data_IF_360674010064
#
_entry.id   IF_360674010064
#
_cell.length_a   1.000
_cell.length_b   1.000
_cell.length_c   1.000
_cell.angle_alpha   90.00
_cell.angle_beta   90.00
_cell.angle_gamma   90.00
#
_symmetry.space_group_name_H-M   'P 1'
#
loop_
_entity.id
_entity.type
_entity.pdbx_description
1 polymer ?
#
# COMPACT_ATOMS: atom_id res chain seq x y z
N UNK A 1 -30.30 -1.60 -3.96
CA UNK A 1 -28.94 -1.59 -3.11
C UNK A 1 -28.34 -0.36 -2.36
N UNK A 2 -28.60 -0.62 -0.93
CA UNK A 2 -27.94 0.14 0.07
C UNK A 2 -26.14 0.98 -0.24
N UNK A 3 -25.45 1.55 -0.11
CA UNK A 3 -24.81 1.69 -0.26
C UNK A 3 -23.54 1.51 0.69
N UNK A 4 -24.29 0.76 1.73
CA UNK A 4 -23.47 0.23 2.67
C UNK A 4 -23.33 -1.11 2.22
N UNK A 5 -24.10 -1.89 1.22
CA UNK A 5 -23.95 -3.19 0.84
C UNK A 5 -23.11 -3.56 -0.58
N UNK A 6 -22.55 -2.35 -0.89
CA UNK A 6 -21.22 -2.06 -2.02
C UNK A 6 -20.27 -1.85 -1.20
N UNK A 7 -19.85 -1.43 -0.44
CA UNK A 7 -18.42 -1.60 0.35
C UNK A 7 -17.61 -3.20 -0.15
N UNK A 8 -16.24 -2.66 -0.51
CA UNK A 8 -15.19 -3.59 -0.54
C UNK A 8 -14.94 -4.00 0.54
N UNK A 9 -14.92 -5.60 1.20
CA UNK A 9 -14.78 -6.28 1.98
C UNK A 9 -13.25 -5.64 2.07
N UNK A 10 -12.27 -6.23 1.20
CA UNK A 10 -11.28 -6.19 0.95
C UNK A 10 -10.41 -4.78 0.53
N UNK A 11 -10.87 -4.16 0.94
CA UNK A 11 -10.24 -2.37 0.64
C UNK A 11 -8.94 -2.46 1.95
N UNK A 12 -9.02 -2.79 2.62
CA UNK A 12 -7.67 -2.94 3.21
C UNK A 12 -7.12 -3.82 3.52
N UNK A 13 -6.03 -4.50 3.73
CA UNK A 13 -4.94 -5.49 3.96
C UNK A 13 -3.62 -4.67 4.51
N UNK A 14 -3.51 -5.14 6.10
CA UNK A 14 -2.39 -4.94 6.65
C UNK A 14 -1.44 -5.77 6.84
N UNK A 15 -0.54 -5.52 6.23
CA UNK A 15 0.57 -6.93 6.79
C UNK A 15 1.52 -6.07 7.55
N UNK A 16 2.15 -7.19 8.46
CA UNK A 16 2.99 -7.01 9.70
C UNK A 16 4.01 -8.48 9.36
N UNK A 17 5.03 -7.62 9.95
CA UNK A 17 6.38 -8.62 9.78
C UNK A 17 7.14 -8.86 8.30
N UNK A 18 6.89 -7.45 7.59
CA UNK A 18 7.65 -7.02 6.14
C UNK A 18 9.00 -6.90 6.39
N UNK A 19 9.84 -7.60 5.32
CA UNK A 19 10.91 -6.82 5.35
C UNK A 19 11.28 -6.15 4.24
N UNK A 20 12.20 -5.18 4.71
CA UNK A 20 12.49 -3.62 3.91
C UNK A 20 13.74 -3.48 3.66
N UNK A 21 14.32 -3.25 2.73
CA UNK A 21 15.54 -2.65 3.06
C UNK A 21 16.46 -1.67 3.60
N UNK A 22 17.17 -1.61 4.07
CA UNK A 22 18.12 -0.85 5.15
C UNK A 22 17.57 1.01 4.62
N UNK A 23 17.78 1.15 3.21
CA UNK A 23 17.72 2.45 2.71
C UNK A 23 16.69 3.51 2.51
N UNK A 24 15.39 2.28 3.13
CA UNK A 24 14.10 2.83 2.81
C UNK A 24 13.82 4.06 3.85
N UNK A 25 14.43 4.01 5.30
CA UNK A 25 14.02 4.89 6.32
C UNK A 25 15.06 6.46 6.22
N UNK A 26 15.24 6.47 5.16
CA UNK A 26 16.16 7.80 4.89
C UNK A 26 15.73 8.99 4.02
N UNK A 27 14.23 8.53 3.63
CA UNK A 27 13.15 9.57 2.41
C UNK A 27 13.06 11.09 3.05
N UNK A 28 12.77 11.84 2.15
CA UNK A 28 12.38 12.86 3.04
C UNK A 28 11.04 12.96 2.97
N UNK A 29 10.18 13.39 3.51
CA UNK A 29 8.72 14.01 3.69
C UNK A 29 8.06 13.62 2.10
N UNK A 30 6.71 13.04 2.02
CA UNK A 30 6.14 13.29 0.58
C UNK A 30 7.27 11.74 -0.35
N UNK A 31 8.10 11.36 -0.07
CA UNK A 31 9.02 10.44 -0.88
C UNK A 31 8.14 8.99 -1.54
N UNK A 32 7.82 9.43 -2.85
CA UNK A 32 7.32 7.59 -3.81
C UNK A 32 8.07 6.61 -3.81
N UNK A 33 8.12 5.94 -3.34
CA UNK A 33 8.83 4.52 -3.55
C UNK A 33 8.25 3.44 -4.14
N UNK A 34 9.12 2.75 -5.60
CA UNK A 34 8.85 1.40 -5.94
C UNK A 34 8.93 0.36 -5.53
N UNK A 35 8.64 -0.35 -4.53
CA UNK A 35 8.85 -1.76 -4.44
C UNK A 35 9.17 -2.83 -5.45
N UNK A 36 10.08 -3.11 -5.21
CA UNK A 36 9.90 -3.71 -6.74
C UNK A 36 8.71 -5.31 -6.72
N UNK A 37 8.10 -5.22 -8.20
CA UNK A 37 7.57 -6.07 -8.01
C UNK A 37 6.45 -6.08 -7.51
N UNK A 38 6.00 -4.87 -6.75
CA UNK A 38 4.80 -4.88 -5.54
C UNK A 38 3.92 -3.94 -5.99
N UNK A 39 4.48 -3.15 -6.83
CA UNK A 39 3.66 -1.34 -6.73
C UNK A 39 4.54 -0.33 -6.43
N UNK A 40 3.67 0.53 -5.87
CA UNK A 40 4.51 1.80 -5.57
C UNK A 40 3.55 2.60 -4.54
N UNK A 41 4.53 3.04 -3.30
CA UNK A 41 4.34 3.09 -1.85
C UNK A 41 4.84 4.54 -1.53
N UNK A 42 4.07 4.96 -0.36
CA UNK A 42 4.74 6.22 0.00
C UNK A 42 4.92 5.81 1.96
N UNK A 43 5.30 6.81 2.45
CA UNK A 43 5.89 6.55 3.82
C UNK A 43 4.41 7.36 4.64
N UNK A 44 3.61 6.45 5.43
CA UNK A 44 2.30 6.83 6.19
C UNK A 44 2.37 7.89 7.33
N UNK A 45 2.16 9.22 7.24
CA UNK A 45 1.93 10.28 7.67
C UNK A 45 2.09 10.32 9.45
N UNK A 46 1.46 9.27 9.79
CA UNK A 46 0.18 9.30 11.02
C UNK A 46 1.08 7.90 11.95
N UNK A 47 1.37 6.59 11.41
CA UNK A 47 1.32 5.58 11.98
C UNK A 47 3.18 5.36 11.72
N UNK A 48 3.85 5.71 10.34
CA UNK A 48 5.42 5.74 10.15
C UNK A 48 6.28 6.54 11.65
N UNK A 49 6.91 6.02 11.41
CA UNK A 49 8.44 6.14 13.05
C UNK A 49 9.43 5.96 11.91
N UNK A 50 11.53 6.03 12.53
CA UNK A 50 12.35 5.90 12.08
C UNK A 50 13.30 4.82 12.60
N UNK A 51 12.10 4.34 13.89
CA UNK A 51 12.14 3.00 14.17
C UNK A 51 11.38 1.55 13.53
N UNK A 52 10.51 1.91 12.99
CA UNK A 52 8.65 1.67 12.79
C UNK A 52 8.07 1.91 11.23
N UNK A 53 9.25 2.07 10.21
CA UNK A 53 8.40 2.45 8.69
C UNK A 53 7.34 1.92 8.51
N UNK A 54 6.30 2.69 8.32
CA UNK A 54 4.99 2.28 7.38
C UNK A 54 4.91 2.33 6.67
N UNK A 55 4.20 2.13 5.28
CA UNK A 55 4.19 2.14 4.31
C UNK A 55 2.52 1.82 3.59
N UNK A 56 2.02 2.63 2.83
CA UNK A 56 0.41 2.69 2.51
C UNK A 56 0.67 2.31 0.92
N UNK A 57 0.17 1.39 0.27
CA UNK A 57 0.40 1.22 -1.49
C UNK A 57 -0.65 2.38 -2.12
N UNK A 58 -0.17 2.81 -2.80
CA UNK A 58 -0.73 3.86 -3.38
C UNK A 58 -1.27 3.37 -4.68
N UNK A 59 -0.86 2.17 -5.52
CA UNK A 59 -1.28 1.70 -7.17
C UNK A 59 -0.51 0.60 -7.27
N UNK A 60 -1.31 -0.95 -6.86
CA UNK A 60 -0.54 -1.85 -7.78
C UNK A 60 0.41 -1.45 -8.93
N UNK A 61 0.90 -2.15 -10.05
CA UNK A 61 1.89 -2.52 -10.78
C UNK A 61 0.97 -2.20 -12.52
N UNK A 62 0.17 -3.27 -12.08
CA UNK A 62 -0.92 -3.30 -13.52
C UNK A 62 -2.26 -2.72 -12.93
N UNK A 63 -3.21 -2.62 -13.83
CA UNK A 63 -4.54 -2.39 -13.43
C UNK A 63 -5.22 -3.37 -13.52
N UNK A 64 -5.90 -3.67 -12.42
CA UNK A 64 -6.48 -5.10 -12.27
C UNK A 64 -8.28 -4.64 -12.51
N UNK A 65 -8.52 -3.55 -12.49
CA UNK A 65 -9.90 -3.02 -12.68
C UNK A 65 -10.42 -3.95 -13.94
N UNK A 66 -11.15 -5.29 -14.23
CA UNK A 66 -11.84 -4.93 -15.41
C UNK A 66 -11.58 -6.88 -15.33
N UNK A 67 -10.96 -7.43 -13.70
CA UNK A 67 -10.22 -9.21 -14.30
C UNK A 67 -11.38 -9.78 -13.09
N UNK A 68 -11.84 -9.02 -12.03
CA UNK A 68 -12.74 -9.34 -10.77
C UNK A 68 -14.02 -9.88 -11.13
N UNK A 69 -14.87 -9.56 -12.48
CA UNK A 69 -15.89 -9.75 -13.43
C UNK A 69 -15.48 -11.14 -14.39
N UNK A 70 -14.68 -12.29 -13.88
CA UNK A 70 -14.44 -13.85 -14.36
C UNK A 70 -14.21 -14.26 -13.58
N UNK A 71 -14.80 -15.13 -12.43
CA UNK A 71 -14.81 -16.06 -11.45
C UNK A 71 -16.09 -16.67 -10.88
#
# INVERSE_FOLDING_TARGET
KDFLESINPDSLEILSGCKAEAGLSSGAPDTRYQFEREGYFIEDSKYSSAEKPVFNRVIGLRDTWGKMDQS
#
